data_IF_277298926197
#
_entry.id   IF_277298926197
#
_cell.length_a   1.000
_cell.length_b   1.000
_cell.length_c   1.000
_cell.angle_alpha   90.00
_cell.angle_beta   90.00
_cell.angle_gamma   90.00
#
_symmetry.space_group_name_H-M   'P 1'
#
loop_
_entity.id
_entity.type
_entity.pdbx_description
1 polymer ?
#
# COMPACT_ATOMS: atom_id res chain seq x y z
N UNK A 1 30.78 27.49 -1.00
CA UNK A 1 29.80 28.03 -1.13
C UNK A 1 28.66 27.38 -2.79
N UNK A 2 29.45 27.17 -3.61
CA UNK A 2 29.04 26.28 -4.81
C UNK A 2 28.41 25.05 -4.89
N UNK A 3 29.22 24.49 -3.82
CA UNK A 3 28.96 23.19 -3.74
C UNK A 3 28.05 22.43 -2.82
N UNK A 4 27.75 23.28 -1.42
CA UNK A 4 26.48 23.30 -0.97
C UNK A 4 25.30 23.74 -1.87
N UNK A 5 25.20 24.58 -2.77
CA UNK A 5 24.22 24.97 -3.21
C UNK A 5 23.68 23.69 -4.42
N UNK A 6 25.11 23.05 -5.00
CA UNK A 6 24.66 21.98 -6.01
C UNK A 6 24.58 20.47 -5.01
N UNK A 7 24.56 20.24 -4.08
CA UNK A 7 24.30 19.37 -3.26
C UNK A 7 22.81 19.32 -3.07
N UNK A 8 22.20 20.46 -2.69
CA UNK A 8 20.54 20.96 -2.45
C UNK A 8 19.96 20.89 -3.43
N UNK A 9 20.67 21.18 -5.01
CA UNK A 9 19.83 20.83 -6.32
C UNK A 9 19.74 19.54 -6.58
N UNK A 10 21.00 18.86 -6.39
CA UNK A 10 20.95 17.47 -6.68
C UNK A 10 19.93 16.66 -6.25
N UNK A 11 20.04 16.77 -3.91
CA UNK A 11 18.69 16.11 -3.46
C UNK A 11 17.60 16.70 -3.83
N UNK A 12 17.33 17.73 -4.09
CA UNK A 12 15.66 17.91 -4.58
C UNK A 12 15.65 17.36 -5.85
N UNK A 13 16.25 17.19 -7.18
CA UNK A 13 15.95 16.90 -8.53
C UNK A 13 16.00 15.28 -7.96
N UNK A 14 16.57 14.59 -6.87
CA UNK A 14 16.11 12.78 -6.68
C UNK A 14 14.96 12.90 -5.81
N UNK A 15 14.51 13.35 -4.86
CA UNK A 15 13.20 13.88 -4.26
C UNK A 15 11.95 13.81 -5.30
N UNK A 16 12.27 14.77 -6.84
CA UNK A 16 11.36 14.63 -7.44
C UNK A 16 11.43 13.34 -8.06
N UNK A 17 12.64 12.21 -8.41
CA UNK A 17 12.45 11.56 -9.60
C UNK A 17 11.48 9.92 -9.19
N UNK A 18 11.14 10.22 -7.78
CA UNK A 18 10.31 9.03 -7.76
C UNK A 18 9.03 9.70 -6.81
N UNK A 19 7.75 9.11 -7.44
CA UNK A 19 6.75 9.68 -6.42
C UNK A 19 6.39 8.22 -5.29
N UNK A 20 6.12 8.59 -4.45
CA UNK A 20 6.11 7.67 -2.86
C UNK A 20 4.55 7.06 -3.53
N UNK A 21 4.20 5.74 -3.64
CA UNK A 21 3.12 5.07 -3.83
C UNK A 21 2.86 4.17 -2.74
N UNK A 22 2.05 3.89 -2.09
CA UNK A 22 1.53 3.05 -1.22
C UNK A 22 0.23 2.55 -1.60
N UNK A 23 0.44 0.97 -0.88
CA UNK A 23 -0.65 -0.14 -1.50
C UNK A 23 -1.26 -0.55 -0.23
N UNK A 24 -2.02 -0.53 -0.22
CA UNK A 24 -3.14 -1.05 0.92
C UNK A 24 -4.26 -1.54 1.07
N UNK A 25 -3.93 -2.88 1.84
CA UNK A 25 -5.48 -4.48 2.11
C UNK A 25 -6.38 -3.89 3.02
N UNK A 26 -7.13 -3.97 2.52
CA UNK A 26 -8.66 -3.67 3.52
C UNK A 26 -9.17 -5.01 3.79
N UNK A 27 -9.10 -5.42 5.21
CA UNK A 27 -9.98 -6.22 5.78
C UNK A 27 -11.97 -6.59 4.88
N UNK A 28 -11.80 -7.18 4.49
CA UNK A 28 -13.64 -7.81 4.56
C UNK A 28 -14.49 -9.16 3.85
N UNK A 29 -15.15 -9.21 5.03
CA UNK A 29 -15.42 -10.46 5.31
C UNK A 29 -16.46 -11.35 4.79
N UNK A 30 -17.19 -10.51 3.83
CA UNK A 30 -17.97 -10.83 2.92
C UNK A 30 -16.69 -10.96 1.40
N UNK A 31 -15.56 -10.73 1.63
CA UNK A 31 -14.58 -10.99 0.81
C UNK A 31 -13.72 -12.41 0.47
N UNK A 32 -12.64 -12.61 0.22
CA UNK A 32 -12.61 -13.79 -0.38
C UNK A 32 -10.99 -13.76 0.10
N UNK A 33 -10.10 -14.34 -0.20
CA UNK A 33 -8.70 -14.91 0.39
C UNK A 33 -8.02 -13.93 1.48
N UNK A 34 -7.16 -13.27 1.34
CA UNK A 34 -6.37 -12.05 1.96
C UNK A 34 -7.41 -11.41 2.85
N UNK A 35 -8.24 -10.71 2.12
CA UNK A 35 -9.22 -9.73 2.67
C UNK A 35 -10.44 -10.27 3.73
N UNK A 36 -10.40 -11.20 3.39
CA UNK A 36 -11.42 -12.02 4.51
C UNK A 36 -10.86 -12.56 5.47
N UNK A 37 -9.14 -13.60 5.39
CA UNK A 37 -8.42 -13.58 6.33
C UNK A 37 -8.10 -12.88 7.50
N UNK A 38 -7.81 -11.12 7.04
CA UNK A 38 -7.40 -9.94 7.73
C UNK A 38 -8.90 -9.75 8.66
N UNK A 39 -10.13 -9.82 8.02
CA UNK A 39 -11.19 -9.53 8.36
C UNK A 39 -11.50 -10.63 9.73
N UNK A 40 -11.16 -11.45 9.36
CA UNK A 40 -11.39 -12.75 10.19
C UNK A 40 -10.28 -12.69 11.66
N UNK A 41 -9.28 -11.82 11.52
CA UNK A 41 -8.33 -11.86 12.07
C UNK A 41 -8.43 -10.05 13.10
N UNK A 42 -9.39 -9.68 12.75
CA UNK A 42 -9.75 -8.26 12.82
C UNK A 42 -8.58 -7.04 12.84
N UNK A 43 -8.17 -7.36 11.35
CA UNK A 43 -7.30 -6.41 11.15
C UNK A 43 -7.81 -5.34 9.84
N UNK A 44 -8.20 -4.42 10.22
CA UNK A 44 -9.00 -3.58 8.87
C UNK A 44 -8.49 -3.22 7.81
N UNK A 45 -7.37 -2.40 8.15
CA UNK A 45 -5.67 -1.98 7.10
C UNK A 45 -4.60 -2.69 7.10
N UNK A 46 -4.05 -3.25 6.41
CA UNK A 46 -2.70 -3.55 5.93
C UNK A 46 -2.36 -3.30 4.83
N UNK A 47 -0.46 -2.64 5.03
CA UNK A 47 0.58 -2.65 4.12
C UNK A 47 0.25 -3.62 3.41
N UNK A 48 -0.31 -3.37 1.57
CA UNK A 48 0.79 -4.10 0.79
C UNK A 48 1.67 -4.20 0.43
N UNK A 49 2.36 -2.79 0.16
CA UNK A 49 3.53 -2.32 0.14
C UNK A 49 4.01 -1.14 -0.84
N UNK A 50 5.19 -0.96 -0.76
CA UNK A 50 5.35 0.11 -1.16
C UNK A 50 6.10 0.68 -2.62
N UNK A 51 5.72 1.03 -3.52
CA UNK A 51 5.94 1.04 -5.05
C UNK A 51 6.59 2.13 -5.99
N UNK A 52 7.52 3.20 -5.27
CA UNK A 52 7.86 4.05 -5.84
C UNK A 52 8.93 3.60 -6.62
N UNK A 53 9.29 2.42 -6.85
CA UNK A 53 10.48 1.54 -7.40
C UNK A 53 10.25 0.28 -8.07
N UNK A 54 10.69 0.24 -9.01
CA UNK A 54 10.71 -1.73 -9.48
C UNK A 54 11.67 -1.76 -9.96
N UNK A 55 12.37 -2.92 -9.25
CA UNK A 55 13.49 -3.73 -9.97
C UNK A 55 13.46 -4.11 -11.13
N UNK A 56 14.06 -3.78 -12.16
CA UNK A 56 14.28 -4.21 -13.38
C UNK A 56 15.14 -5.69 -13.75
N UNK A 57 15.94 -5.86 -12.82
CA UNK A 57 16.76 -7.31 -12.63
C UNK A 57 16.36 -8.20 -11.20
N UNK A 58 16.36 -9.29 -11.40
CA UNK A 58 16.53 -10.48 -10.23
C UNK A 58 17.33 -9.90 -9.44
N UNK A 59 16.80 -9.51 -7.90
CA UNK A 59 17.29 -9.23 -6.70
C UNK A 59 18.03 -10.55 -6.15
N UNK A 60 19.39 -10.51 -6.08
CA UNK A 60 20.18 -11.77 -5.60
C UNK A 60 19.44 -12.24 -3.67
N UNK A 61 20.61 -12.93 -2.78
CA UNK A 61 20.23 -12.71 -1.65
C UNK A 61 19.25 -11.87 -0.85
N UNK A 62 20.00 -10.69 -1.55
CA UNK A 62 19.69 -9.43 -0.77
C UNK A 62 18.19 -9.25 0.44
N UNK A 63 17.07 -10.24 0.11
CA UNK A 63 15.99 -9.62 0.27
C UNK A 63 15.17 -11.44 0.95
N UNK A 64 16.62 -12.40 1.68
CA UNK A 64 16.25 -13.32 1.98
C UNK A 64 16.03 -13.55 3.34
N UNK A 65 16.27 -12.99 3.98
CA UNK A 65 16.47 -12.62 5.89
C UNK A 65 15.80 -10.94 5.85
N UNK A 66 14.57 -10.78 6.42
CA UNK A 66 13.96 -9.81 7.09
C UNK A 66 14.05 -9.86 8.21
N UNK A 67 14.53 -8.62 8.76
CA UNK A 67 14.00 -7.79 9.87
C UNK A 67 12.66 -8.12 10.30
N UNK A 68 11.89 -8.72 10.75
CA UNK A 68 10.38 -7.95 11.12
C UNK A 68 10.52 -7.33 11.79
N UNK A 69 11.06 -7.15 13.18
CA UNK A 69 10.98 -6.70 14.34
C UNK A 69 10.99 -5.07 13.90
N UNK A 70 11.45 -4.58 12.98
CA UNK A 70 11.04 -3.21 12.43
C UNK A 70 9.76 -2.73 12.09
N UNK A 71 8.56 -4.04 11.91
CA UNK A 71 7.37 -3.47 11.89
C UNK A 71 6.94 -3.73 13.20
N UNK A 72 6.62 -2.68 13.55
CA UNK A 72 5.86 -2.47 15.23
C UNK A 72 4.42 -1.27 14.79
N UNK A 73 3.42 -2.01 15.24
CA UNK A 73 2.86 -3.20 15.53
C UNK A 73 2.77 -4.27 14.29
N UNK A 74 3.13 -5.86 13.94
CA UNK A 74 3.26 -6.67 12.92
C UNK A 74 2.36 -6.25 12.11
N UNK A 75 0.48 -6.04 12.44
CA UNK A 75 -0.41 -6.21 11.33
C UNK A 75 -0.65 -4.44 10.86
N UNK A 76 0.64 -4.09 10.56
CA UNK A 76 0.76 -2.79 9.84
C UNK A 76 0.85 -3.25 8.48
N UNK A 77 1.45 -4.02 8.34
CA UNK A 77 2.34 -5.15 7.27
C UNK A 77 2.42 -6.43 6.96
N UNK A 78 0.76 -7.02 7.70
CA UNK A 78 0.10 -8.32 7.66
C UNK A 78 0.57 -9.19 6.73
N UNK A 79 1.11 -10.54 6.61
CA UNK A 79 1.09 -11.09 5.53
C UNK A 79 1.12 -12.50 6.28
N UNK A 80 0.35 -13.49 5.67
CA UNK A 80 -0.06 -14.86 5.44
C UNK A 80 0.63 -15.63 4.74
N UNK A 81 0.89 -16.95 5.31
CA UNK A 81 1.39 -17.76 4.58
C UNK A 81 0.55 -18.08 3.04
N UNK A 82 -0.34 -18.29 3.28
CA UNK A 82 -1.36 -18.66 1.57
C UNK A 82 -2.85 -18.15 1.84
N UNK A 83 -3.48 -18.25 1.04
CA UNK A 83 -5.11 -16.86 0.97
C UNK A 83 -5.92 -17.91 1.74
N UNK A 84 -5.52 -19.22 2.16
CA UNK A 84 -6.34 -19.97 2.84
C UNK A 84 -6.26 -20.33 4.54
N UNK A 85 -5.04 -19.96 4.75
CA UNK A 85 -4.30 -20.29 5.97
C UNK A 85 -4.21 -18.53 7.02
N UNK A 86 -4.28 -18.57 8.25
CA UNK A 86 -4.52 -17.71 9.05
C UNK A 86 -2.95 -17.81 9.81
N UNK A 87 -1.91 -18.34 9.07
CA UNK A 87 -0.37 -18.16 9.83
C UNK A 87 0.08 -17.52 9.42
N UNK A 88 0.97 -16.27 10.01
CA UNK A 88 1.68 -15.64 9.58
C UNK A 88 3.15 -16.40 8.86
N UNK A 89 3.72 -15.25 7.77
CA UNK A 89 4.51 -15.32 6.86
C UNK A 89 5.45 -14.43 6.48
N UNK A 90 6.23 -14.13 6.29
CA UNK A 90 7.32 -13.04 5.82
C UNK A 90 7.35 -13.29 3.94
N UNK A 91 6.22 -14.19 3.41
CA UNK A 91 6.20 -13.89 1.97
C UNK A 91 6.15 -12.59 1.24
N UNK A 92 5.22 -11.92 1.51
CA UNK A 92 4.66 -10.46 0.97
C UNK A 92 6.04 -9.68 1.30
N UNK A 93 6.47 -9.80 2.44
CA UNK A 93 7.47 -8.59 2.17
C UNK A 93 8.99 -9.51 1.95
N UNK A 94 8.90 -10.30 1.82
CA UNK A 94 10.24 -10.69 0.47
C UNK A 94 9.64 -10.65 -0.79
N UNK A 95 8.82 -10.68 -1.21
CA UNK A 95 8.22 -10.20 -2.81
C UNK A 95 8.17 -8.84 -2.79
N UNK A 96 8.04 -7.83 -1.80
CA UNK A 96 7.92 -7.01 -2.10
C UNK A 96 9.70 -6.06 -2.08
N UNK A 97 10.66 -7.01 -1.06
CA UNK A 97 11.38 -6.51 -1.20
C UNK A 97 12.16 -6.77 -2.94
N UNK A 98 11.79 -7.96 -2.86
CA UNK A 98 12.56 -8.05 -4.29
C UNK A 98 12.40 -7.66 -5.51
N UNK A 99 10.99 -6.98 -5.06
CA UNK A 99 10.83 -6.24 -6.93
C UNK A 99 10.55 -4.78 -6.97
N UNK A 100 10.69 -4.22 -5.64
CA UNK A 100 10.72 -2.90 -5.30
C UNK A 100 11.60 -1.64 -4.56
N UNK A 101 12.58 -2.45 -3.82
CA UNK A 101 13.74 -2.17 -3.26
C UNK A 101 14.79 -1.05 -4.37
N UNK A 102 15.44 -0.14 -3.66
CA UNK A 102 16.53 0.15 -4.60
C UNK A 102 17.72 -0.92 -5.05
N UNK A 103 18.58 -0.38 -5.67
CA UNK A 103 19.35 -1.02 -6.04
C UNK A 103 20.69 -1.02 -5.12
N UNK A 104 20.99 -0.14 -4.56
CA UNK A 104 21.27 0.11 -3.32
C UNK A 104 21.13 -0.84 -2.13
N UNK A 105 19.79 -1.01 -2.05
CA UNK A 105 18.93 -0.66 -0.59
C UNK A 105 19.13 -2.53 -0.28
N UNK A 106 19.73 -2.84 0.83
CA UNK A 106 19.05 -3.87 1.31
C UNK A 106 18.17 -4.59 2.03
N UNK A 107 17.40 -5.60 2.40
CA UNK A 107 16.04 -5.55 2.96
C UNK A 107 15.38 -4.93 4.37
N UNK A 108 16.06 -5.01 5.43
CA UNK A 108 16.27 -3.80 6.18
C UNK A 108 15.78 -2.83 6.37
N UNK A 109 16.67 -2.14 5.62
CA UNK A 109 16.67 -0.90 4.18
C UNK A 109 15.46 -0.49 3.36
N UNK A 110 15.01 -1.34 2.86
CA UNK A 110 13.55 -1.12 2.25
C UNK A 110 12.40 -1.34 3.40
N UNK A 111 12.11 -2.10 4.18
CA UNK A 111 11.13 -2.23 4.83
C UNK A 111 11.06 -0.70 5.87
N UNK A 112 12.42 -0.57 6.26
CA UNK A 112 12.48 0.73 7.47
C UNK A 112 12.18 2.17 6.20
N UNK A 113 12.18 2.18 4.77
CA UNK A 113 11.19 2.94 4.21
C UNK A 113 10.36 2.96 3.66
N UNK A 114 10.17 2.07 3.50
CA UNK A 114 8.57 1.33 3.33
C UNK A 114 7.41 1.65 4.69
N UNK A 115 8.15 1.23 5.94
CA UNK A 115 6.95 2.05 7.02
C UNK A 115 7.45 3.57 7.00
N UNK A 116 8.39 4.00 6.95
CA UNK A 116 8.07 5.35 7.43
C UNK A 116 7.63 6.04 6.54
N UNK A 117 7.67 5.79 4.78
CA UNK A 117 6.94 6.47 3.74
C UNK A 117 5.25 5.99 4.28
N UNK A 118 4.89 4.52 4.46
CA UNK A 118 3.49 3.86 3.97
C UNK A 118 2.91 4.11 5.31
N UNK A 119 3.65 4.04 6.23
CA UNK A 119 2.90 4.43 8.24
C UNK A 119 1.63 5.14 8.19
N UNK A 120 1.88 6.29 8.07
CA UNK A 120 1.02 7.75 8.28
C UNK A 120 0.97 8.09 6.73
N UNK A 121 0.39 8.10 5.46
CA UNK A 121 0.43 8.81 4.22
C UNK A 121 -0.91 9.31 4.50
N UNK A 122 -0.26 10.27 3.14
CA UNK A 122 -1.63 11.23 2.48
C UNK A 122 -1.40 11.41 0.94
N UNK A 123 -2.29 10.86 0.04
CA UNK A 123 -1.68 11.31 -0.75
C UNK A 123 -3.52 11.17 -1.81
N UNK A 124 -3.12 11.18 -3.27
CA UNK A 124 -4.36 11.06 -4.19
C UNK A 124 -4.33 9.48 -4.48
N UNK A 125 -5.94 8.81 -5.20
CA UNK A 125 -6.13 7.61 -5.46
C UNK A 125 -5.38 7.42 -6.66
N UNK A 126 -4.22 6.16 -6.92
CA UNK A 126 -3.49 5.89 -7.89
C UNK A 126 -4.75 4.78 -8.64
N UNK A 127 -4.74 3.69 -7.85
CA UNK A 127 -5.55 2.49 -8.26
C UNK A 127 -6.51 2.40 -6.92
N UNK A 128 -7.85 2.46 -7.09
CA UNK A 128 -8.91 1.04 -6.29
C UNK A 128 -9.03 -0.32 -6.86
N UNK A 129 -9.15 -1.29 -6.44
CA UNK A 129 -9.69 -2.62 -6.62
C UNK A 129 -10.63 -2.62 -5.65
N UNK A 130 -12.08 -2.97 -5.75
CA UNK A 130 -13.07 -3.82 -5.05
C UNK A 130 -13.56 -5.25 -5.61
N UNK A 131 -14.85 -5.26 -5.06
CA UNK A 131 -15.37 -6.74 -5.51
C UNK A 131 -16.77 -5.88 -5.34
N UNK A 132 -17.44 -6.32 -6.27
CA UNK A 132 -19.07 -6.09 -6.41
C UNK A 132 -20.11 -6.13 -5.73
N UNK A 133 -20.83 -5.81 -4.88
CA UNK A 133 -21.95 -6.16 -4.08
C UNK A 133 -23.44 -6.06 -4.90
N UNK A 134 -23.26 -6.82 -5.92
CA UNK A 134 -24.92 -6.11 -6.34
C UNK A 134 -25.93 -5.96 -5.57
N UNK A 135 -26.21 -6.79 -4.55
CA UNK A 135 -27.10 -6.86 -3.85
C UNK A 135 -27.43 -5.26 -2.97
N UNK A 136 -26.69 -4.60 -2.78
CA UNK A 136 -26.32 -3.17 -2.22
C UNK A 136 -25.93 -2.27 -3.61
N UNK A 137 -25.67 -3.00 -4.23
CA UNK A 137 -25.21 -1.84 -5.59
C UNK A 137 -24.07 -0.91 -5.30
N UNK A 138 -22.99 -1.80 -4.53
CA UNK A 138 -22.10 -1.01 -4.25
C UNK A 138 -20.45 -1.65 -4.46
N UNK A 139 -19.64 -1.02 -5.20
CA UNK A 139 -18.15 -1.18 -4.72
C UNK A 139 -17.25 -1.08 -3.86
N UNK A 140 -16.99 -2.39 -2.92
CA UNK A 140 -16.97 -2.64 -2.05
C UNK A 140 -15.18 -2.87 -2.16
N UNK A 141 -14.77 -1.56 -1.51
CA UNK A 141 -12.99 -1.44 -1.97
C UNK A 141 -12.13 -2.61 -1.00
N UNK A 142 -11.63 -3.49 -1.45
CA UNK A 142 -10.62 -3.98 -0.96
C UNK A 142 -9.30 -4.10 -1.35
N UNK A 143 -9.10 -3.22 -2.15
CA UNK A 143 -7.49 -2.51 -2.07
C UNK A 143 -7.34 -0.75 -2.75
N UNK A 144 -6.48 -0.22 -1.98
CA UNK A 144 -6.60 1.28 -2.65
C UNK A 144 -4.78 1.28 -2.92
N UNK A 145 -3.99 2.11 -3.99
CA UNK A 145 -2.96 2.51 -4.16
C UNK A 145 -3.37 3.90 -3.86
N UNK A 146 -2.15 4.48 -3.03
CA UNK A 146 -2.16 5.92 -2.85
C UNK A 146 -0.91 6.75 -3.62
N UNK A 147 -1.06 7.66 -4.14
CA UNK A 147 0.25 8.02 -4.58
C UNK A 147 0.21 10.15 -3.69
N UNK A 148 1.49 10.59 -4.06
CA UNK A 148 2.03 11.62 -3.59
C UNK A 148 1.71 12.61 -4.53
N UNK A 149 1.57 12.58 -5.86
CA UNK A 149 0.70 13.33 -6.79
C UNK A 149 -0.53 12.96 -7.54
N UNK A 150 -1.11 13.97 -7.90
CA UNK A 150 -2.20 13.97 -8.39
C UNK A 150 -2.26 13.26 -10.33
N UNK A 151 -3.54 12.62 -10.21
CA UNK A 151 -2.97 11.87 -11.58
C UNK A 151 -4.33 12.15 -12.67
N UNK A 152 -4.15 12.17 -13.63
CA UNK A 152 -5.46 12.36 -14.97
C UNK A 152 -6.77 11.29 -14.57
N UNK A 153 -6.24 10.01 -14.25
CA UNK A 153 -6.94 9.20 -14.08
C UNK A 153 -6.87 8.52 -12.76
N UNK A 154 -7.98 7.68 -12.24
CA UNK A 154 -7.97 6.16 -11.48
C UNK A 154 -8.21 5.28 -12.15
N UNK A 155 -7.11 4.51 -12.08
CA UNK A 155 -7.28 3.05 -12.50
C UNK A 155 -8.63 2.68 -11.40
N UNK A 156 -9.68 1.18 -11.82
CA UNK A 156 -11.11 1.19 -11.49
C UNK A 156 -10.91 -0.44 -11.56
N UNK A 157 -10.32 -1.66 -10.93
CA UNK A 157 -9.95 -2.86 -11.22
C UNK A 157 -11.11 -3.62 -10.27
N UNK A 158 -12.58 -4.69 -11.33
CA UNK A 158 -13.22 -5.27 -10.45
C UNK A 158 -14.13 -4.45 -9.89
N UNK A 159 -14.43 -3.03 -10.19
CA UNK A 159 -15.37 -2.79 -9.92
C UNK A 159 -16.44 -2.28 -11.12
N UNK A 160 -18.05 -2.06 -10.95
CA UNK A 160 -19.11 -2.02 -11.82
C UNK A 160 -18.73 -0.22 -11.95
N UNK A 161 -18.74 -0.20 -12.93
CA UNK A 161 -18.79 1.22 -13.24
C UNK A 161 -19.50 2.82 -12.46
N UNK A 162 -21.24 2.09 -12.68
CA UNK A 162 -22.15 2.78 -11.90
C UNK A 162 -22.62 2.86 -10.60
N UNK A 163 -21.98 1.77 -9.86
CA UNK A 163 -21.85 1.94 -8.42
C UNK A 163 -21.40 3.15 -7.61
N UNK A 164 -21.42 3.21 -6.44
CA UNK A 164 -21.33 3.15 -5.44
C UNK A 164 -19.83 2.60 -4.80
N UNK A 165 -18.72 3.79 -4.33
CA UNK A 165 -17.67 3.24 -3.59
C UNK A 165 -17.96 3.25 -1.92
N UNK A 166 -17.69 2.08 -1.38
CA UNK A 166 -17.73 1.68 -0.04
C UNK A 166 -16.88 1.22 0.59
N UNK A 167 -15.77 1.41 1.76
CA UNK A 167 -15.15 0.77 2.18
C UNK A 167 -15.75 -0.70 3.03
N UNK A 168 -15.59 -1.36 3.31
CA UNK A 168 -16.34 -2.84 3.94
C UNK A 168 -17.16 -2.46 5.03
N UNK A 169 -16.45 -1.37 5.77
CA UNK A 169 -17.16 -0.77 7.34
C UNK A 169 -18.43 0.09 6.91
N UNK A 170 -18.47 0.66 5.51
CA UNK A 170 -19.44 1.63 5.32
C UNK A 170 -19.16 2.82 4.69
N UNK A 171 -17.80 3.09 5.33
CA UNK A 171 -17.54 4.39 4.81
C UNK A 171 -17.90 4.80 3.30
N UNK A 172 -17.99 5.47 2.58
CA UNK A 172 -18.67 5.87 1.47
C UNK A 172 -17.20 6.65 0.78
N UNK A 173 -17.04 6.38 0.12
CA UNK A 173 -15.68 7.42 -0.85
C UNK A 173 -15.73 7.73 -2.05
N UNK A 174 -15.36 8.74 -2.68
CA UNK A 174 -15.46 9.59 -3.34
C UNK A 174 -14.32 9.28 -4.72
N UNK A 175 -14.28 8.28 -5.30
CA UNK A 175 -13.08 8.26 -6.64
C UNK A 175 -12.68 9.42 -7.78
N UNK A 176 -12.32 10.37 -6.91
CA UNK A 176 -11.98 11.64 -7.57
C UNK A 176 -10.23 12.16 -7.71
N UNK A 177 -10.23 12.27 -9.13
CA UNK A 177 -8.77 12.72 -9.23
C UNK A 177 -7.70 13.42 -7.69
N UNK A 178 -8.40 14.39 -7.50
CA UNK A 178 -8.13 15.38 -6.87
C UNK A 178 -8.74 15.53 -4.94
N UNK A 179 -9.29 14.17 -5.18
CA UNK A 179 -9.78 13.65 -3.44
C UNK A 179 -8.45 13.67 -2.52
N UNK A 180 -8.00 13.83 -2.09
CA UNK A 180 -6.98 13.42 -1.02
C UNK A 180 -7.16 12.42 0.00
N UNK A 181 -7.05 11.11 -0.10
CA UNK A 181 -6.89 10.07 1.16
C UNK A 181 -5.78 9.83 2.15
N UNK A 182 -6.11 9.57 3.21
CA UNK A 182 -5.12 9.30 3.78
C UNK A 182 -5.07 8.27 4.99
N UNK A 183 -4.23 7.52 5.37
CA UNK A 183 -4.08 6.35 6.04
C UNK A 183 -3.12 6.14 6.94
N UNK A 184 -3.28 5.48 7.97
CA UNK A 184 -3.06 5.71 9.16
C UNK A 184 -2.81 4.13 9.76
N UNK A 185 -1.91 3.27 9.65
CA UNK A 185 -1.66 1.66 10.15
C UNK A 185 -1.62 1.69 11.24
N UNK A 186 -1.30 2.57 12.34
CA UNK A 186 -1.33 2.07 13.53
C UNK A 186 -2.31 2.27 14.42
N UNK A 187 -3.59 2.92 13.60
CA UNK A 187 -4.59 3.03 14.02
C UNK A 187 -5.68 2.54 12.98
N UNK A 188 -5.11 2.08 12.32
CA UNK A 188 -5.98 1.19 11.31
C UNK A 188 -6.73 2.03 10.23
N UNK A 189 -7.00 3.66 10.45
CA UNK A 189 -8.06 4.54 9.97
C UNK A 189 -7.59 4.75 8.83
N UNK A 190 -8.82 4.88 8.07
CA UNK A 190 -8.73 5.50 6.46
C UNK A 190 -9.72 6.88 6.80
N UNK A 191 -9.21 7.83 5.91
CA UNK A 191 -10.13 8.94 5.73
C UNK A 191 -10.14 9.85 4.90
N UNK A 192 -10.64 10.70 4.38
CA UNK A 192 -11.03 11.56 3.21
C UNK A 192 -10.78 13.05 4.25
N UNK A 193 -8.98 13.41 3.57
CA UNK A 193 -8.73 14.51 3.94
C UNK A 193 -9.90 15.97 3.25
#
# INVERSE_FOLDING_TARGET
MIWLANVCFLALRLSSANSALCAYRIGDREGTGYHKLMAEIHIKISLHGEFSHIQKKKSGGKCDNIDLSIIQPLRMWYSFKSETEHEFSDSLQKHECKKHRFDDEDSNAFIMRAMNTCKDFSGYLHTVYCRVDDRNRLNVVREVILQDRIRSNIRKNGCHASYQFAMPWGLRINVLNRQEYSVNLTTEKFFIA
#
